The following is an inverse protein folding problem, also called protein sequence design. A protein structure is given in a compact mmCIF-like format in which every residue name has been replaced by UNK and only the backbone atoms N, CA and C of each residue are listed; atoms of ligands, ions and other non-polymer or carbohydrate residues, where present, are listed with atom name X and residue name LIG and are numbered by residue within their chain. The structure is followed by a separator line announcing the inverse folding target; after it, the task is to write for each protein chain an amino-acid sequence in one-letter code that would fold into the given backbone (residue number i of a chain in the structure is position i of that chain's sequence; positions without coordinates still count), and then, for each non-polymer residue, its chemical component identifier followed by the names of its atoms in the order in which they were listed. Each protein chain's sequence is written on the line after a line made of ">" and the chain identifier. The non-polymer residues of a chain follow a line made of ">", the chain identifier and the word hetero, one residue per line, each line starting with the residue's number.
data_IF_144001518602
#
_entry.id   IF_144001518602
#
_cell.length_a   1.000
_cell.length_b   1.000
_cell.length_c   1.000
_cell.angle_alpha   90.00
_cell.angle_beta   90.00
_cell.angle_gamma   90.00
#
_symmetry.space_group_name_H-M   'P 1'
#
loop_
_entity.id
_entity.type
_entity.pdbx_description
1 polymer ?
#
# COMPACT_ATOMS: atom_id res chain seq x y z
N UNK A 1 52.34 54.38 -31.77
CA UNK A 1 52.08 54.28 -30.20
C UNK A 1 50.43 54.12 -30.02
N UNK A 2 49.95 53.03 -30.11
CA UNK A 2 48.88 53.52 -29.46
C UNK A 2 48.13 52.68 -28.48
N UNK A 3 47.95 53.08 -27.50
CA UNK A 3 47.35 52.64 -26.16
C UNK A 3 45.85 51.98 -26.32
N UNK A 4 45.48 50.57 -25.88
CA UNK A 4 44.44 50.51 -25.98
C UNK A 4 44.18 50.42 -24.78
N UNK A 5 43.13 51.37 -24.52
CA UNK A 5 42.06 51.30 -23.56
C UNK A 5 41.47 49.79 -22.98
N UNK A 6 41.76 49.51 -21.78
CA UNK A 6 41.31 48.19 -21.38
C UNK A 6 39.81 48.89 -20.76
N UNK A 7 38.99 48.35 -21.37
CA UNK A 7 37.30 48.61 -20.59
C UNK A 7 37.24 47.90 -19.56
N UNK A 8 37.30 48.42 -17.83
CA UNK A 8 37.06 47.50 -17.16
C UNK A 8 35.43 47.16 -17.04
N UNK A 9 34.93 45.87 -17.11
CA UNK A 9 33.59 45.77 -16.76
C UNK A 9 33.27 45.16 -15.06
N UNK A 10 32.42 46.61 -15.48
CA UNK A 10 32.06 46.86 -13.96
C UNK A 10 30.92 45.86 -13.46
N UNK A 11 31.18 44.96 -12.51
CA UNK A 11 30.27 43.86 -11.98
C UNK A 11 29.20 44.35 -11.36
N UNK A 12 27.92 44.64 -12.20
CA UNK A 12 26.92 44.56 -12.01
C UNK A 12 26.59 43.51 -10.92
N UNK A 13 26.55 43.68 -9.52
CA UNK A 13 26.49 42.96 -8.78
C UNK A 13 24.52 42.26 -8.59
N UNK A 14 24.41 41.29 -9.12
CA UNK A 14 22.97 41.06 -9.08
C UNK A 14 22.35 41.38 -7.52
N UNK A 15 21.26 41.84 -7.47
CA UNK A 15 20.60 42.29 -6.69
C UNK A 15 20.07 40.96 -5.46
N UNK A 16 20.89 40.78 -4.54
CA UNK A 16 20.68 40.11 -3.32
C UNK A 16 19.07 39.52 -3.62
N UNK A 17 18.13 38.41 -4.03
CA UNK A 17 17.35 38.24 -4.20
C UNK A 17 16.93 37.74 -2.80
N UNK A 18 16.19 38.16 -1.67
CA UNK A 18 15.36 37.91 -0.71
C UNK A 18 14.43 37.21 -1.08
N UNK A 19 14.74 35.69 -0.72
CA UNK A 19 13.68 34.77 -0.73
C UNK A 19 12.82 35.07 0.16
N UNK A 20 11.60 35.09 -0.58
CA UNK A 20 10.41 35.56 0.46
C UNK A 20 10.30 34.60 1.65
N UNK A 21 10.30 34.12 3.11
CA UNK A 21 9.86 33.88 4.12
C UNK A 21 8.10 33.94 4.30
N UNK A 22 7.84 33.05 5.02
CA UNK A 22 6.43 32.96 5.66
C UNK A 22 6.67 32.52 7.40
N UNK A 23 5.81 33.32 7.96
CA UNK A 23 5.45 32.30 9.17
C UNK A 23 5.59 30.75 9.62
N UNK A 24 6.54 30.47 10.11
CA UNK A 24 5.98 29.23 10.55
C UNK A 24 5.49 28.92 11.81
N UNK A 25 4.63 27.68 12.10
CA UNK A 25 4.41 26.60 11.08
C UNK A 25 3.30 27.16 10.40
N UNK A 26 2.98 26.28 9.12
CA UNK A 26 1.29 26.85 8.58
C UNK A 26 0.67 25.81 9.51
N UNK A 27 -0.12 26.17 10.00
CA UNK A 27 -1.03 25.93 10.99
C UNK A 27 -2.12 24.88 10.56
N UNK A 28 -2.81 25.17 9.25
CA UNK A 28 -4.23 24.69 8.66
C UNK A 28 -3.18 23.30 8.22
N UNK A 29 -2.16 23.01 7.62
CA UNK A 29 -1.79 21.92 6.78
C UNK A 29 -0.76 21.28 8.59
N UNK A 30 -0.33 21.93 9.36
CA UNK A 30 -0.38 20.95 10.85
C UNK A 30 -1.26 20.43 10.85
N UNK A 31 -2.39 21.28 10.94
CA UNK A 31 -3.62 20.59 11.99
C UNK A 31 -4.08 19.05 10.97
N UNK A 32 -4.31 19.09 9.54
CA UNK A 32 -4.64 18.23 8.71
C UNK A 32 -3.95 17.03 8.90
N UNK A 33 -2.54 17.25 9.23
CA UNK A 33 -1.00 16.82 8.79
C UNK A 33 -1.70 15.69 10.49
N UNK A 34 -1.63 16.13 11.72
CA UNK A 34 -1.74 15.67 12.94
C UNK A 34 -2.76 14.56 12.71
N UNK A 35 -4.21 14.89 12.56
CA UNK A 35 -5.18 14.20 12.12
C UNK A 35 -4.97 12.90 11.48
N UNK A 36 -4.45 13.39 10.06
CA UNK A 36 -4.01 11.91 9.68
C UNK A 36 -3.12 11.04 10.06
N UNK A 37 -2.18 11.63 10.63
CA UNK A 37 -1.07 10.97 11.92
C UNK A 37 -1.85 10.35 12.50
N UNK A 38 -2.72 10.47 13.53
CA UNK A 38 -4.19 10.26 14.43
C UNK A 38 -3.70 9.01 13.94
N UNK A 39 -5.40 8.82 13.10
CA UNK A 39 -5.88 7.74 12.20
C UNK A 39 -4.81 6.91 11.78
N UNK A 40 -4.07 7.03 11.14
CA UNK A 40 -2.67 5.82 10.24
C UNK A 40 -2.05 5.50 11.46
N UNK A 41 -1.52 6.42 12.88
CA UNK A 41 -1.19 5.38 13.82
C UNK A 41 -2.20 4.59 14.57
N UNK A 42 -3.12 4.89 14.60
CA UNK A 42 -4.40 4.04 14.96
C UNK A 42 -3.92 2.74 14.45
N UNK A 43 -4.29 2.77 13.02
CA UNK A 43 -5.07 2.15 12.61
C UNK A 43 -3.34 0.88 11.95
N UNK A 44 -2.54 1.34 12.12
CA UNK A 44 -1.30 1.11 12.17
C UNK A 44 -1.12 0.08 13.92
N UNK A 45 -1.23 0.42 14.54
CA UNK A 45 -1.07 -0.36 16.19
C UNK A 45 -2.07 -1.10 15.97
N UNK A 46 -3.08 -0.92 15.89
CA UNK A 46 -4.70 -2.19 15.87
C UNK A 46 -3.78 -3.39 14.97
N UNK A 47 -3.40 -3.39 13.48
CA UNK A 47 -3.10 -4.60 12.72
C UNK A 47 -2.06 -4.67 13.00
N UNK A 48 -0.96 -4.57 13.69
CA UNK A 48 -0.20 -5.01 14.43
C UNK A 48 -0.36 -5.85 15.23
N UNK A 49 -1.51 -5.08 16.41
CA UNK A 49 -1.68 -5.88 17.62
C UNK A 49 -2.69 -6.93 17.31
N UNK A 50 -2.39 -7.24 15.76
CA UNK A 50 -4.01 -7.80 15.47
C UNK A 50 -5.38 -8.26 16.52
N UNK A 51 -5.70 -6.87 16.44
CA UNK A 51 -7.07 -6.68 17.24
C UNK A 51 -8.20 -5.71 15.94
N UNK A 52 -9.22 -6.12 16.27
CA UNK A 52 -10.47 -5.37 15.96
C UNK A 52 -10.03 -4.19 15.44
N UNK A 53 -10.26 -3.42 14.24
CA UNK A 53 -10.23 -1.61 14.08
C UNK A 53 -11.89 -1.48 14.21
N UNK A 54 -12.04 -0.39 15.25
CA UNK A 54 -13.00 -0.07 15.52
C UNK A 54 -14.06 0.23 14.30
N UNK A 55 -15.32 0.02 14.72
CA UNK A 55 -16.32 0.68 13.76
C UNK A 55 -15.95 -0.65 12.04
N UNK A 56 -15.34 -1.71 12.27
CA UNK A 56 -15.18 -2.67 10.92
C UNK A 56 -15.45 -3.86 11.94
N UNK A 57 -17.14 -3.83 11.11
CA UNK A 57 -17.21 -5.36 11.70
C UNK A 57 -16.46 -6.61 10.96
N UNK A 58 -16.38 -7.43 11.87
CA UNK A 58 -15.70 -8.57 11.32
C UNK A 58 -16.54 -9.01 9.70
N UNK A 59 -15.91 -9.44 8.38
CA UNK A 59 -16.41 -9.43 7.12
C UNK A 59 -17.02 -8.65 6.76
N UNK A 60 -16.53 -7.28 7.20
CA UNK A 60 -17.39 -6.14 6.98
C UNK A 60 -16.44 -5.43 5.42
N UNK A 61 -17.22 -4.10 4.49
CA UNK A 61 -15.82 -3.98 3.91
C UNK A 61 -14.71 -3.42 4.13
N UNK A 62 -14.71 -2.81 5.45
CA UNK A 62 -13.21 -2.45 6.16
C UNK A 62 -12.01 -3.30 6.61
N UNK A 63 -12.47 -4.60 7.21
CA UNK A 63 -12.08 -5.72 7.54
C UNK A 63 -11.63 -6.27 6.33
N UNK A 64 -12.30 -6.03 4.60
CA UNK A 64 -12.05 -7.35 3.69
C UNK A 64 -10.42 -6.03 3.55
N UNK A 65 -10.48 -5.08 3.23
CA UNK A 65 -9.43 -4.18 2.92
C UNK A 65 -8.30 -4.04 3.38
N UNK A 66 -8.54 -3.98 4.95
CA UNK A 66 -7.20 -3.91 5.93
C UNK A 66 -6.49 -5.33 5.76
N UNK A 67 -7.43 -6.62 5.82
CA UNK A 67 -6.46 -7.67 5.15
C UNK A 67 -6.14 -8.30 3.76
N UNK A 68 -6.87 -7.35 2.84
CA UNK A 68 -6.13 -7.84 1.48
C UNK A 68 -4.73 -7.45 1.11
N UNK A 69 -4.09 -7.99 0.10
CA UNK A 69 -2.98 -7.67 -0.17
C UNK A 69 -2.70 -6.28 -0.42
N UNK A 70 -3.52 -5.77 -1.05
CA UNK A 70 -3.24 -4.42 -0.73
C UNK A 70 -2.74 -3.22 0.33
N UNK A 71 -3.46 -4.18 1.57
CA UNK A 71 -3.11 -3.47 2.92
C UNK A 71 -1.51 -3.37 3.19
N UNK A 72 -0.81 -4.43 2.26
CA UNK A 72 0.77 -4.36 2.86
C UNK A 72 1.55 -3.96 1.64
N UNK A 73 2.59 -2.75 1.93
CA UNK A 73 3.39 -3.17 1.01
C UNK A 73 4.60 -2.97 1.71
N UNK A 74 5.62 -3.34 1.09
CA UNK A 74 7.12 -4.38 1.27
C UNK A 74 7.27 -4.67 2.30
N UNK A 75 5.61 -5.07 2.89
CA UNK A 75 5.71 -5.98 4.13
C UNK A 75 5.39 -5.65 5.71
N UNK A 76 5.04 -4.19 5.35
CA UNK A 76 4.37 -3.48 6.29
C UNK A 76 3.24 -2.64 5.99
N UNK A 77 2.44 -2.92 6.92
CA UNK A 77 0.87 -1.98 6.60
C UNK A 77 1.28 -0.93 5.93
N UNK A 78 0.19 -1.00 4.60
CA UNK A 78 0.11 0.31 4.36
C UNK A 78 -0.35 1.92 5.14
N UNK A 79 -1.02 1.70 6.13
CA UNK A 79 -1.10 2.68 7.01
C UNK A 79 -0.12 2.97 7.50
N UNK A 80 0.76 2.51 8.07
CA UNK A 80 2.29 3.00 8.39
C UNK A 80 2.92 3.85 7.20
N UNK A 81 3.02 3.64 6.18
CA UNK A 81 3.50 4.18 5.10
C UNK A 81 3.04 5.69 5.12
N UNK A 82 1.38 5.71 5.32
CA UNK A 82 0.66 6.67 5.44
C UNK A 82 0.96 7.80 6.43
N UNK A 83 0.91 6.92 7.52
CA UNK A 83 1.70 7.53 8.87
C UNK A 83 2.75 8.91 8.69
N UNK A 84 3.66 8.02 7.79
CA UNK A 84 5.06 8.66 7.31
C UNK A 84 4.58 9.81 6.56
N UNK A 85 3.78 9.68 5.44
CA UNK A 85 3.12 10.43 4.48
C UNK A 85 2.91 11.95 5.08
N UNK A 86 1.92 11.49 6.14
CA UNK A 86 1.11 12.54 6.75
C UNK A 86 2.61 13.55 7.71
N UNK A 87 3.54 12.72 8.52
CA UNK A 87 4.46 13.06 9.55
C UNK A 87 5.18 13.94 8.74
N UNK A 88 5.57 13.31 7.41
CA UNK A 88 6.51 14.00 6.37
C UNK A 88 5.70 15.79 6.47
N UNK A 89 4.33 15.40 5.42
CA UNK A 89 3.72 16.80 5.65
C UNK A 89 3.60 17.90 6.55
N UNK A 90 3.56 16.99 7.97
CA UNK A 90 3.77 17.76 9.20
C UNK A 90 4.84 18.49 9.26
N UNK A 91 5.88 17.93 9.01
CA UNK A 91 7.40 18.53 9.05
C UNK A 91 7.44 19.58 7.87
N UNK A 92 7.59 19.40 6.57
CA UNK A 92 7.07 20.57 5.47
C UNK A 92 6.54 21.62 6.32
N UNK A 93 5.23 21.73 7.48
CA UNK A 93 5.06 22.94 7.55
C UNK A 93 5.69 24.18 8.36
N UNK A 94 6.84 22.88 9.17
CA UNK A 94 7.55 23.85 9.33
C UNK A 94 8.68 24.87 8.50
N UNK A 95 8.42 24.56 7.69
CA UNK A 95 9.64 25.44 6.25
C UNK A 95 9.39 26.77 6.39
N UNK A 96 10.22 27.48 6.77
CA UNK A 96 9.75 28.93 6.62
C UNK A 96 10.00 29.43 4.78
N UNK A 97 11.17 28.89 4.43
CA UNK A 97 11.38 29.54 2.41
C UNK A 97 9.93 29.44 2.12
N UNK A 98 9.40 30.11 1.32
CA UNK A 98 7.90 29.74 0.64
C UNK A 98 7.72 28.88 -0.04
N UNK A 99 8.68 29.17 -1.02
CA UNK A 99 9.13 28.24 -2.43
C UNK A 99 9.12 27.12 -2.16
N UNK A 100 10.03 26.80 -1.18
CA UNK A 100 10.15 25.65 -0.98
C UNK A 100 9.39 24.52 0.19
N UNK A 101 8.43 25.01 0.34
CA UNK A 101 6.90 24.65 1.53
C UNK A 101 6.55 24.42 0.36
N UNK A 102 5.87 25.44 -0.18
CA UNK A 102 5.08 25.29 -1.25
C UNK A 102 5.27 23.97 -2.52
N UNK A 103 6.27 23.84 -3.02
CA UNK A 103 6.47 22.88 -4.05
C UNK A 103 6.92 21.16 -3.33
N UNK A 104 6.91 21.47 -1.73
CA UNK A 104 7.41 20.23 -1.13
C UNK A 104 5.65 19.65 -0.71
N UNK A 105 4.63 20.56 -0.15
CA UNK A 105 3.83 20.53 0.27
C UNK A 105 2.68 20.00 -1.06
N UNK A 106 2.92 20.66 -2.01
CA UNK A 106 1.93 20.58 -3.18
C UNK A 106 2.59 18.97 -3.93
N UNK A 107 4.12 18.43 -4.33
CA UNK A 107 4.07 17.56 -4.62
C UNK A 107 3.81 16.02 -3.34
N UNK A 108 4.11 15.96 -2.10
CA UNK A 108 3.61 15.44 -1.60
C UNK A 108 2.26 15.35 -1.26
N UNK A 109 1.15 16.48 -1.19
CA UNK A 109 0.01 16.20 -1.03
C UNK A 109 -0.81 15.49 -2.46
N UNK A 110 -0.31 16.25 -3.62
CA UNK A 110 -0.66 15.45 -5.00
C UNK A 110 -0.58 13.94 -5.32
N UNK A 111 0.78 13.66 -4.95
CA UNK A 111 0.93 11.72 -4.64
C UNK A 111 0.21 11.55 -3.89
N UNK A 112 0.08 11.91 -2.83
CA UNK A 112 -1.05 11.19 -1.16
C UNK A 112 -2.47 11.62 -2.11
N UNK A 113 -3.10 12.61 -2.75
CA UNK A 113 -3.88 12.35 -3.60
C UNK A 113 -3.96 11.20 -4.69
N UNK A 114 -3.37 10.95 -5.62
CA UNK A 114 -3.14 10.02 -6.69
C UNK A 114 -3.31 8.83 -5.92
N UNK A 115 -2.40 8.48 -4.98
CA UNK A 115 -2.60 7.12 -4.76
C UNK A 115 -3.52 6.46 -3.47
N UNK A 116 -4.52 7.70 -2.82
CA UNK A 116 -5.66 7.27 -2.13
C UNK A 116 -6.44 7.21 -3.06
N UNK A 117 -6.74 7.73 -4.53
CA UNK A 117 -7.57 7.35 -5.32
C UNK A 117 -7.41 6.14 -6.01
N UNK A 118 -6.08 5.89 -6.00
CA UNK A 118 -5.81 4.31 -6.69
C UNK A 118 -6.63 3.42 -5.98
N UNK A 119 -5.74 3.70 -4.26
CA UNK A 119 -6.50 2.41 -3.17
C UNK A 119 -7.89 2.21 -3.17
N UNK A 120 -8.29 2.97 -3.16
CA UNK A 120 -9.76 3.79 -3.20
C UNK A 120 -10.41 2.89 -4.08
N UNK A 121 -10.36 3.46 -5.57
CA UNK A 121 -10.22 2.63 -6.64
C UNK A 121 -10.15 1.09 -6.63
N UNK A 122 -9.24 0.02 -6.37
CA UNK A 122 -9.07 -1.04 -6.30
C UNK A 122 -9.70 -1.32 -4.92
N UNK A 123 -10.39 -0.84 -4.27
CA UNK A 123 -10.71 -1.23 -2.84
C UNK A 123 -12.54 -1.59 -3.70
N UNK A 124 -13.00 -0.49 -3.95
CA UNK A 124 -14.22 -0.36 -4.91
C UNK A 124 -14.72 -1.35 -6.07
N UNK A 125 -13.64 -1.56 -6.92
CA UNK A 125 -13.48 -2.19 -8.29
C UNK A 125 -13.37 -3.90 -7.83
N UNK A 126 -12.14 -3.96 -7.80
CA UNK A 126 -11.62 -5.28 -7.23
C UNK A 126 -12.03 -6.31 -6.11
N UNK A 127 -12.20 -5.35 -4.85
CA UNK A 127 -12.86 -5.87 -3.44
C UNK A 127 -14.42 -5.92 -3.32
N UNK A 128 -14.63 -4.84 -3.82
CA UNK A 128 -16.35 -4.68 -3.73
C UNK A 128 -16.65 -4.20 -2.56
N UNK A 129 -15.52 -3.43 -2.19
CA UNK A 129 -15.36 -3.07 -0.35
C UNK A 129 -15.41 -1.99 -0.24
N UNK A 130 -16.25 -0.95 0.97
CA UNK A 130 -16.02 0.45 1.21
C UNK A 130 -14.72 0.36 2.28
N UNK A 131 -14.23 0.69 2.49
CA UNK A 131 -13.52 1.29 3.43
C UNK A 131 -13.66 2.44 4.11
N UNK A 132 -14.45 2.71 5.25
CA UNK A 132 -14.67 4.56 6.00
C UNK A 132 -13.07 5.00 5.95
N UNK A 133 -12.40 4.36 6.70
CA UNK A 133 -10.62 4.78 6.72
C UNK A 133 -10.20 5.30 5.51
N UNK A 134 -10.34 4.43 4.64
CA UNK A 134 -10.05 4.64 3.19
C UNK A 134 -10.13 5.93 2.68
N UNK A 135 -11.27 6.45 2.80
CA UNK A 135 -12.54 7.70 2.46
C UNK A 135 -12.17 8.56 2.97
N UNK A 136 -11.90 8.72 4.30
CA UNK A 136 -11.18 9.55 5.14
C UNK A 136 -9.99 9.97 5.32
N UNK A 137 -9.05 9.29 4.97
CA UNK A 137 -7.72 9.98 4.35
C UNK A 137 -7.45 10.33 3.28
N UNK A 138 -8.45 9.99 2.09
CA UNK A 138 -9.12 10.73 0.53
C UNK A 138 -8.98 11.62 0.67
N UNK A 139 -10.26 11.76 1.68
CA UNK A 139 -11.06 13.37 1.98
C UNK A 139 -9.71 14.39 2.18
N UNK A 140 -8.84 13.70 3.63
CA UNK A 140 -7.97 14.45 4.30
C UNK A 140 -6.76 15.13 3.40
N UNK A 141 -6.34 13.95 2.60
CA UNK A 141 -5.33 14.63 1.47
C UNK A 141 -5.79 15.30 0.46
N UNK A 142 -6.56 15.08 -0.08
CA UNK A 142 -7.56 16.26 -1.06
C UNK A 142 -7.84 17.70 -0.15
N UNK A 143 -8.04 17.86 0.81
CA UNK A 143 -8.15 18.69 2.03
C UNK A 143 -6.83 19.59 1.98
N UNK A 144 -5.70 18.95 2.26
CA UNK A 144 -4.86 19.14 2.16
C UNK A 144 -4.28 19.94 0.92
N UNK A 145 -4.46 19.39 -0.14
CA UNK A 145 -3.97 19.64 -1.64
C UNK A 145 -4.74 20.80 -1.97
N UNK A 146 -5.86 21.48 -1.68
CA UNK A 146 -7.12 22.30 -1.87
C UNK A 146 -6.23 23.29 -0.84
N UNK A 147 -6.17 22.92 0.29
CA UNK A 147 -5.67 24.18 1.04
C UNK A 147 -3.69 24.52 1.20
N UNK A 148 -2.95 23.51 0.26
CA UNK A 148 -1.87 24.29 -0.42
C UNK A 148 -2.24 25.03 -1.50
N UNK A 149 -2.72 24.48 -2.83
CA UNK A 149 -3.61 25.13 -3.70
C UNK A 149 -3.80 26.40 -3.68
N UNK A 150 -4.59 26.46 -2.24
CA UNK A 150 -4.89 28.07 -2.24
C UNK A 150 -3.74 29.08 -1.41
N UNK A 151 -2.92 28.41 -0.68
CA UNK A 151 -1.75 28.95 -0.63
C UNK A 151 -0.56 29.57 -1.37
N UNK A 152 -0.55 28.99 -2.34
CA UNK A 152 0.21 29.27 -3.43
C UNK A 152 0.49 30.97 -3.28
N UNK A 153 2.06 30.69 -3.41
CA UNK A 153 2.41 32.26 -2.85
C UNK A 153 2.45 32.83 -4.81
N UNK A 154 2.30 34.00 -4.72
CA UNK A 154 2.16 34.75 -5.53
C UNK A 154 3.04 35.06 -6.54
N UNK A 155 4.62 35.01 -6.17
CA UNK A 155 5.47 35.27 -7.25
C UNK A 155 6.23 34.45 -7.15
N UNK A 156 6.67 33.27 -7.85
CA UNK A 156 7.89 32.17 -7.60
C UNK A 156 8.45 32.21 -9.12
N UNK A 157 9.89 32.93 -8.79
CA UNK A 157 10.99 32.80 -9.99
C UNK A 157 11.01 31.70 -10.53
N UNK A 158 11.12 32.43 -12.00
CA UNK A 158 11.06 31.06 -13.14
C UNK A 158 10.21 29.85 -12.97
N UNK A 159 8.95 30.28 -12.62
CA UNK A 159 8.19 29.01 -12.63
C UNK A 159 6.85 29.25 -13.47
N UNK A 160 6.73 28.01 -14.53
CA UNK A 160 6.06 27.99 -15.43
C UNK A 160 5.40 26.56 -14.88
N UNK A 161 4.00 27.19 -14.40
CA UNK A 161 2.67 26.16 -14.24
C UNK A 161 2.64 25.05 -14.96
N UNK A 162 2.65 24.64 -16.46
CA UNK A 162 2.48 23.75 -17.17
C UNK A 162 3.15 22.71 -16.82
N UNK A 163 4.10 23.16 -17.22
CA UNK A 163 5.90 22.11 -16.80
C UNK A 163 5.85 21.56 -15.52
N UNK A 164 5.11 22.44 -14.33
CA UNK A 164 5.18 21.82 -12.88
C UNK A 164 4.10 20.89 -12.80
N UNK A 165 3.33 21.04 -13.30
CA UNK A 165 1.91 20.04 -13.55
C UNK A 165 2.30 18.67 -14.08
N UNK A 166 2.63 18.53 -15.20
CA UNK A 166 3.37 17.94 -15.99
C UNK A 166 4.38 16.81 -15.23
N UNK A 167 5.47 17.57 -14.92
CA UNK A 167 6.47 16.93 -13.98
C UNK A 167 6.09 16.05 -12.50
N UNK A 168 5.64 17.20 -11.90
CA UNK A 168 4.44 16.35 -10.60
C UNK A 168 3.42 15.16 -10.88
N UNK A 169 2.63 15.73 -12.07
CA UNK A 169 1.50 14.12 -11.79
C UNK A 169 2.48 13.32 -12.62
N UNK A 170 3.19 13.90 -13.93
CA UNK A 170 3.83 12.14 -14.40
C UNK A 170 4.56 11.98 -13.47
N UNK A 171 5.24 12.52 -12.38
CA UNK A 171 6.09 11.35 -11.57
C UNK A 171 5.45 10.82 -10.45
N UNK A 172 4.07 11.64 -10.05
CA UNK A 172 3.24 10.71 -8.55
C UNK A 172 2.60 9.28 -9.60
N UNK A 173 2.16 9.85 -10.99
CA UNK A 173 1.71 8.95 -11.57
C UNK A 173 2.55 7.08 -11.74
N UNK A 174 3.93 7.83 -11.97
CA UNK A 174 4.83 6.66 -12.19
C UNK A 174 5.04 6.02 -11.25
N UNK A 175 5.09 6.90 -9.91
CA UNK A 175 5.57 6.27 -8.91
C UNK A 175 4.32 5.74 -8.17
N UNK A 176 3.14 5.84 -8.52
CA UNK A 176 2.10 4.81 -7.90
C UNK A 176 1.92 3.53 -9.10
N UNK A 177 2.10 3.52 -10.42
CA UNK A 177 2.42 2.74 -11.02
C UNK A 177 3.30 1.18 -10.61
N UNK A 178 4.61 2.37 -10.25
CA UNK A 178 5.80 1.19 -9.48
C UNK A 178 5.19 0.17 -8.51
N UNK A 179 4.57 1.32 -7.71
CA UNK A 179 3.99 0.54 -6.27
C UNK A 179 2.55 -0.70 -7.34
N UNK A 180 1.89 -0.36 -7.91
CA UNK A 180 1.18 -1.19 -8.74
C UNK A 180 1.77 -2.27 -8.84
N UNK A 181 2.74 -2.20 -9.23
CA UNK A 181 3.73 -3.75 -9.67
C UNK A 181 3.99 -4.49 -8.57
N UNK A 182 4.55 -3.72 -7.40
CA UNK A 182 4.74 -4.45 -6.48
C UNK A 182 3.59 -5.02 -5.68
N UNK A 183 2.38 -4.10 -5.61
CA UNK A 183 1.37 -5.20 -5.29
C UNK A 183 0.70 -6.17 -5.99
N UNK A 184 1.37 -6.17 -7.33
CA UNK A 184 0.73 -7.81 -8.36
C UNK A 184 2.06 -8.75 -8.32
N UNK A 185 3.11 -8.69 -7.58
CA UNK A 185 4.21 -9.49 -7.54
C UNK A 185 4.70 -9.35 -9.00
N UNK A 186 4.83 -8.32 -9.72
CA UNK A 186 4.85 -8.21 -10.77
C UNK A 186 6.61 -7.75 -11.18
N UNK A 187 6.74 -6.70 -9.65
CA UNK A 187 8.23 -6.15 -9.31
C UNK A 187 8.69 -7.23 -8.55
N UNK A 188 9.13 -8.34 -9.36
CA UNK A 188 10.06 -9.08 -8.90
C UNK A 188 9.85 -9.55 -7.50
N UNK A 189 9.46 -10.43 -6.75
CA UNK A 189 9.50 -11.88 -5.99
C UNK A 189 10.96 -11.78 -6.53
N UNK A 190 12.17 -11.80 -6.30
CA UNK A 190 13.45 -12.51 -6.52
C UNK A 190 12.35 -13.53 -6.54
N UNK A 191 12.60 -14.25 -7.41
CA UNK A 191 12.97 -16.00 -7.70
C UNK A 191 13.50 -16.27 -6.23
N UNK A 192 13.48 -16.02 -4.85
CA UNK A 192 13.84 -16.96 -3.90
C UNK A 192 14.31 -18.24 -4.70
N UNK A 193 14.94 -18.55 -4.45
CA UNK A 193 15.01 -20.33 -5.30
C UNK A 193 14.28 -21.08 -4.43
N UNK A 194 13.27 -21.71 -4.97
CA UNK A 194 12.10 -22.52 -4.44
C UNK A 194 12.77 -23.09 -3.56
N UNK A 195 12.39 -23.05 -2.33
CA UNK A 195 13.30 -24.32 -1.11
C UNK A 195 12.61 -25.99 -1.73
N UNK A 196 13.53 -26.55 -2.04
CA UNK A 196 13.22 -27.99 -2.65
C UNK A 196 12.89 -28.60 -1.54
N UNK A 197 13.02 -28.42 -0.81
CA UNK A 197 11.68 -29.22 0.36
C UNK A 197 10.40 -28.76 -0.03
N UNK A 198 10.01 -27.66 0.59
CA UNK A 198 8.87 -26.90 0.13
C UNK A 198 8.20 -27.02 -1.10
N UNK A 199 8.83 -27.30 -2.20
CA UNK A 199 8.67 -27.31 -3.11
C UNK A 199 7.94 -28.90 -3.09
N UNK A 200 8.53 -29.90 -2.85
CA UNK A 200 8.21 -31.12 -2.84
C UNK A 200 7.20 -32.01 -2.12
N UNK A 201 7.04 -30.52 -1.28
CA UNK A 201 5.66 -30.78 -0.17
C UNK A 201 4.58 -30.56 -0.50
N UNK A 202 4.74 -29.59 -1.87
CA UNK A 202 3.55 -28.66 -2.40
C UNK A 202 3.29 -29.62 -3.79
N UNK A 203 4.48 -30.11 -4.01
CA UNK A 203 3.77 -31.04 -5.26
C UNK A 203 3.39 -32.73 -4.74
N UNK A 204 3.50 -33.39 -3.70
CA UNK A 204 2.92 -34.04 -3.15
C UNK A 204 1.49 -33.62 -2.05
N UNK A 205 1.12 -32.56 -1.53
CA UNK A 205 0.02 -32.59 -1.31
C UNK A 205 -0.71 -32.44 -3.09
N UNK A 206 -0.43 -31.97 -3.69
CA UNK A 206 -0.78 -31.73 -5.14
C UNK A 206 -1.64 -33.42 -5.60
N UNK A 207 -0.39 -34.30 -5.69
CA UNK A 207 -1.03 -35.32 -6.05
C UNK A 207 -1.17 -36.36 -5.16
N UNK A 208 -1.06 -36.46 -3.73
CA UNK A 208 -2.12 -36.93 -2.73
C UNK A 208 -3.40 -36.81 -2.40
N UNK A 209 -4.49 -35.76 -3.47
CA UNK A 209 -5.62 -35.69 -3.42
C UNK A 209 -5.95 -34.84 -2.35
N UNK A 210 -4.96 -34.13 -1.45
CA UNK A 210 -5.14 -32.92 -0.90
C UNK A 210 -5.84 -32.04 -1.48
N UNK A 211 -6.90 -31.11 -0.35
CA UNK A 211 -7.43 -29.90 -1.15
C UNK A 211 -7.10 -28.80 -0.16
N UNK A 212 -7.19 -27.56 -0.95
CA UNK A 212 -7.16 -26.58 -0.35
C UNK A 212 -7.94 -25.13 -0.54
N UNK A 213 -9.06 -25.39 0.11
CA UNK A 213 -10.47 -24.56 0.09
C UNK A 213 -10.08 -23.06 0.63
N UNK A 214 -10.15 -22.33 -0.05
CA UNK A 214 -10.15 -20.92 0.75
C UNK A 214 -10.58 -20.08 -0.85
N UNK A 215 -10.33 -18.49 -0.25
CA UNK A 215 -11.03 -17.08 -0.56
C UNK A 215 -9.96 -16.59 -0.87
N UNK A 216 -10.03 -15.76 -1.85
CA UNK A 216 -8.97 -15.37 -2.50
C UNK A 216 -8.70 -13.51 -1.63
N UNK A 217 -9.91 -13.47 -1.08
CA UNK A 217 -9.81 -12.55 -0.41
C UNK A 217 -9.59 -12.61 1.08
N UNK A 218 -9.56 -13.77 1.50
CA UNK A 218 -9.46 -14.28 2.79
C UNK A 218 -7.58 -14.30 3.12
N UNK A 219 -7.15 -13.48 4.44
CA UNK A 219 -6.24 -13.26 5.31
C UNK A 219 -5.36 -14.49 5.22
N UNK A 220 -5.83 -15.44 5.91
CA UNK A 220 -5.17 -16.71 6.12
C UNK A 220 -5.31 -17.39 5.05
N UNK A 221 -5.72 -17.38 4.51
CA UNK A 221 -5.29 -18.17 3.00
C UNK A 221 -4.23 -17.93 1.88
N UNK A 222 -4.05 -16.02 2.42
CA UNK A 222 -2.87 -15.59 1.62
C UNK A 222 -1.51 -15.87 2.95
N UNK A 223 -1.63 -16.07 3.99
CA UNK A 223 -0.62 -16.63 4.88
C UNK A 223 -0.39 -18.02 4.99
N UNK A 224 -1.62 -18.12 4.67
CA UNK A 224 -1.17 -19.89 4.37
C UNK A 224 -0.45 -20.32 2.80
N UNK A 225 -0.57 -19.54 1.96
CA UNK A 225 -0.02 -19.45 0.68
C UNK A 225 1.63 -18.72 0.29
N UNK A 226 1.79 -17.80 1.80
CA UNK A 226 2.77 -17.01 2.22
C UNK A 226 3.94 -18.03 2.77
N UNK A 227 3.60 -19.15 3.44
CA UNK A 227 4.74 -20.22 4.04
C UNK A 227 5.03 -20.86 2.99
N UNK A 228 4.30 -21.11 1.77
CA UNK A 228 5.18 -22.00 0.61
C UNK A 228 6.03 -21.22 -0.01
N UNK A 229 5.72 -19.93 -0.11
CA UNK A 229 6.51 -18.81 -1.34
C UNK A 229 6.69 -18.99 -2.67
N UNK A 230 7.58 -19.11 -3.34
CA UNK A 230 7.46 -19.54 -4.77
C UNK A 230 6.70 -20.88 -5.18
N UNK A 231 6.36 -22.16 -3.94
CA UNK A 231 5.95 -23.01 -4.20
C UNK A 231 4.49 -22.83 -4.18
N UNK A 232 3.91 -21.69 -3.99
CA UNK A 232 2.60 -21.67 -3.49
C UNK A 232 1.81 -21.97 -4.63
N UNK A 233 2.17 -21.24 -5.94
CA UNK A 233 1.48 -21.91 -7.13
C UNK A 233 1.29 -23.36 -7.91
N UNK A 234 1.87 -24.15 -7.03
CA UNK A 234 1.60 -25.61 -7.13
C UNK A 234 0.54 -26.38 -6.02
N UNK A 235 -0.16 -25.87 -4.84
CA UNK A 235 -1.24 -26.02 -4.12
C UNK A 235 -2.34 -26.43 -4.73
N UNK A 236 -2.72 -27.66 -4.32
CA UNK A 236 -4.40 -27.67 -4.89
C UNK A 236 -5.16 -26.96 -4.40
N UNK A 237 -5.32 -25.83 -4.99
CA UNK A 237 -6.06 -24.60 -4.02
C UNK A 237 -7.27 -24.63 -5.14
N UNK A 238 -8.63 -24.26 -4.25
CA UNK A 238 -9.88 -24.38 -4.46
C UNK A 238 -10.12 -23.35 -3.84
N UNK A 239 -10.66 -21.87 -5.44
CA UNK A 239 -11.66 -20.91 -5.20
C UNK A 239 -12.95 -20.71 -4.37
N UNK A 240 -13.59 -20.70 -3.30
CA UNK A 240 -14.85 -20.89 -2.97
C UNK A 240 -15.82 -19.74 -2.99
N UNK A 241 -14.81 -18.57 -3.34
CA UNK A 241 -15.98 -17.29 -3.07
C UNK A 241 -15.29 -16.15 -4.71
N UNK A 242 -15.32 -16.88 -5.66
CA UNK A 242 -14.92 -16.36 -6.49
C UNK A 242 -15.09 -14.74 -7.20
N UNK A 243 -16.72 -14.64 -6.82
CA UNK A 243 -17.23 -13.67 -6.60
C UNK A 243 -17.48 -12.32 -5.91
N UNK A 244 -16.65 -12.92 -4.72
CA UNK A 244 -16.76 -11.54 -3.74
C UNK A 244 -17.02 -12.26 -1.96
N UNK A 245 -16.92 -11.86 -0.94
CA UNK A 245 -17.17 -11.77 0.29
C UNK A 245 -19.29 -12.32 0.29
N UNK A 246 -19.33 -11.60 -0.42
CA UNK A 246 -21.16 -11.08 -0.02
C UNK A 246 -21.69 -12.19 -1.19
N UNK A 247 -20.92 -12.67 -2.42
CA UNK A 247 -21.57 -13.66 -3.25
C UNK A 247 -22.04 -15.01 -2.85
N UNK A 248 -22.22 -16.12 -3.57
CA UNK A 248 -22.84 -17.00 -3.58
C UNK A 248 -21.45 -17.79 -3.14
N UNK A 249 -21.30 -18.60 -2.71
CA UNK A 249 -19.86 -19.69 -1.98
C UNK A 249 -20.25 -20.84 -3.45
N UNK A 250 -19.23 -20.61 -4.24
CA UNK A 250 -18.96 -21.79 -5.19
C UNK A 250 -19.62 -23.26 -4.49
N UNK A 251 -20.36 -24.23 -5.59
CA UNK A 251 -20.96 -24.88 -5.62
C UNK A 251 -19.87 -26.48 -4.84
N UNK A 252 -18.58 -26.48 -5.45
CA UNK A 252 -18.18 -27.14 -5.00
C UNK A 252 -17.78 -27.25 -3.52
N UNK A 253 -17.68 -26.23 -2.98
CA UNK A 253 -17.77 -25.75 -1.51
C UNK A 253 -18.50 -26.16 -0.46
N UNK A 254 -19.69 -25.86 -1.25
CA UNK A 254 -20.85 -26.09 -0.40
C UNK A 254 -21.14 -27.26 -0.47
N UNK A 255 -21.28 -28.15 -1.34
CA UNK A 255 -21.20 -29.81 -1.91
C UNK A 255 -19.90 -30.40 -0.61
N UNK A 256 -18.92 -29.91 -0.22
CA UNK A 256 -17.77 -30.46 0.77
C UNK A 256 -18.56 -29.50 2.29
N UNK A 257 -18.76 -28.86 2.28
CA UNK A 257 -20.07 -28.41 3.58
C UNK A 257 -18.34 -27.81 3.89
N UNK A 258 -17.94 -26.51 3.16
CA UNK A 258 -17.01 -25.66 3.70
C UNK A 258 -17.30 -24.46 4.24
N UNK A 259 -17.11 -24.32 5.37
CA UNK A 259 -18.06 -23.26 6.47
C UNK A 259 -16.86 -22.26 6.69
N UNK A 260 -15.54 -22.20 6.67
CA UNK A 260 -14.31 -21.27 6.56
C UNK A 260 -13.27 -21.56 6.29
N UNK A 261 -12.79 -20.30 6.02
CA UNK A 261 -11.41 -20.30 5.02
C UNK A 261 -9.76 -20.12 6.37
N UNK A 262 -9.21 -20.57 5.61
CA UNK A 262 -8.67 -21.76 5.31
C UNK A 262 -9.19 -22.96 5.78
N UNK A 263 -9.52 -23.99 4.56
CA UNK A 263 -9.87 -25.49 5.41
C UNK A 263 -9.12 -26.51 3.87
N UNK A 264 -8.21 -27.43 4.87
CA UNK A 264 -7.57 -28.52 3.96
C UNK A 264 -8.80 -29.35 4.17
N UNK A 265 -8.51 -30.18 2.75
CA UNK A 265 -9.01 -31.90 3.21
C UNK A 265 -8.18 -32.55 3.11
N UNK A 266 -7.06 -33.32 3.50
CA UNK A 266 -6.14 -34.57 3.53
C UNK A 266 -6.89 -35.90 3.98
N UNK A 267 -6.21 -36.94 3.14
CA UNK A 267 -6.58 -37.88 3.58
C UNK A 267 -8.24 -38.39 3.52
N UNK A 268 -9.03 -37.27 3.34
CA UNK A 268 -10.68 -37.29 3.98
C UNK A 268 -10.75 -36.48 4.76
N UNK A 269 -9.06 -36.27 5.83
CA UNK A 269 -10.15 -35.38 7.14
C UNK A 269 -9.89 -34.05 7.09
N UNK A 270 -10.47 -33.48 7.63
CA UNK A 270 -11.14 -32.40 7.78
C UNK A 270 -10.37 -30.83 9.00
N UNK A 271 -9.50 -29.94 8.02
CA UNK A 271 -8.57 -29.23 8.99
C UNK A 271 -8.81 -28.27 8.72
N UNK A 272 -9.22 -27.00 10.08
CA UNK A 272 -9.47 -25.67 9.81
C UNK A 272 -8.44 -24.86 9.91
N UNK A 273 -8.19 -23.62 9.49
CA UNK A 273 -7.51 -22.47 9.83
C UNK A 273 -5.86 -23.14 8.92
N UNK A 274 -4.73 -21.76 9.09
CA UNK A 274 -3.81 -21.78 9.12
C UNK A 274 -2.54 -23.54 9.24
N UNK A 275 -2.59 -24.15 8.30
CA UNK A 275 -1.33 -25.78 9.10
C UNK A 275 -0.19 -24.97 8.92
N UNK A 276 0.90 -25.55 9.55
CA UNK A 276 2.18 -24.67 9.62
C UNK A 276 3.14 -26.37 8.18
N UNK A 277 4.25 -25.83 7.63
CA UNK A 277 4.72 -26.79 6.85
C UNK A 277 4.69 -28.19 6.88
N UNK A 278 4.93 -28.29 8.00
CA UNK A 278 5.29 -29.52 9.28
C UNK A 278 4.11 -31.01 9.66
N UNK A 279 2.93 -29.65 9.87
CA UNK A 279 1.72 -30.23 9.71
C UNK A 279 0.79 -30.72 8.97
N UNK A 280 1.28 -30.24 7.68
CA UNK A 280 0.81 -30.61 6.42
C UNK A 280 1.61 -31.79 5.80
N UNK A 281 3.02 -31.68 5.88
CA UNK A 281 3.77 -33.08 5.82
C UNK A 281 3.02 -34.17 6.74
N UNK A 282 2.91 -34.20 8.07
CA UNK A 282 2.54 -34.75 8.79
C UNK A 282 1.32 -35.50 8.24
N UNK A 283 0.33 -34.88 7.78
CA UNK A 283 -1.09 -35.05 8.17
C UNK A 283 -0.70 -35.96 6.21
N UNK A 284 -0.40 -35.03 5.12
CA UNK A 284 -0.41 -36.00 4.06
C UNK A 284 0.46 -37.12 4.00
N UNK A 285 1.07 -37.49 4.95
CA UNK A 285 2.29 -38.61 5.34
C UNK A 285 3.34 -37.95 4.00
N UNK A 286 3.84 -37.37 4.16
CA UNK A 286 4.88 -36.62 3.77
C UNK A 286 5.98 -37.29 3.42
N UNK A 287 7.20 -37.94 3.04
CA UNK A 287 8.23 -38.92 3.23
C UNK A 287 9.70 -38.24 2.57
N UNK A 288 9.38 -36.86 2.41
CA UNK A 288 10.64 -35.89 2.12
C UNK A 288 11.47 -35.58 3.30
N UNK A 289 12.57 -35.93 3.77
CA UNK A 289 13.10 -35.55 5.35
C UNK A 289 12.65 -34.48 5.57
N UNK A 290 13.14 -33.89 7.23
CA UNK A 290 12.58 -32.63 7.55
C UNK A 290 13.57 -31.38 6.74
N UNK A 291 12.80 -30.11 7.06
CA UNK A 291 13.21 -28.95 6.29
C UNK A 291 14.58 -28.94 6.86
#
# INVERSE_FOLDING_TARGET
>A
MGKAARKKKSGRKEPDRQIPTRPAPNWPLLALALIGMGITAYLTATVWAGQAVAGCAAGGGCDIVLNSRWSKLFGLPTSFWGFLAYAGLGAIAFIKRSDLHWKLAWAAALFGVLYSVYLTGVSLLELKAACPYCLTSLGLMSAILATVAIQRPRELPNFSWPSWLLWTVSGALVLTFVLHLNYTGMSGKSEQPEDPWVRSLAEHLAKSNAKFYGAYWCPHCTDQKELFGSSAHRLPYIECSPYGPEAAQANVCKERGIQSYPTWIINGQRYVGILTLEELARYSEFKGGAP
#
